data_IF_318612604833
#
_entry.id   IF_318612604833
#
_cell.length_a   1.000
_cell.length_b   1.000
_cell.length_c   1.000
_cell.angle_alpha   90.00
_cell.angle_beta   90.00
_cell.angle_gamma   90.00
#
_symmetry.space_group_name_H-M   'P 1'
#
loop_
_entity.id
_entity.type
_entity.pdbx_description
1 polymer ?
#
# COMPACT_ATOMS: atom_id res chain seq x y z
N UNK A 1 26.46 -21.55 6.43
CA UNK A 1 25.37 -20.20 5.55
C UNK A 1 23.69 -20.98 5.81
N UNK A 2 23.43 -20.52 6.86
CA UNK A 2 22.28 -20.82 7.43
C UNK A 2 21.07 -20.07 6.24
N UNK A 3 20.86 -20.76 5.08
CA UNK A 3 20.04 -20.54 4.02
C UNK A 3 18.16 -20.66 4.24
N UNK A 4 18.69 -21.77 5.41
CA UNK A 4 16.95 -22.21 6.06
C UNK A 4 16.82 -21.10 7.03
N UNK A 5 17.92 -20.43 7.43
CA UNK A 5 17.18 -19.72 8.88
C UNK A 5 17.16 -18.55 7.93
N UNK A 6 17.23 -17.80 7.40
CA UNK A 6 17.20 -16.92 6.31
C UNK A 6 15.61 -16.81 6.13
N UNK A 7 15.09 -18.17 5.60
CA UNK A 7 13.77 -19.02 5.24
C UNK A 7 12.73 -18.75 6.03
N UNK A 8 12.63 -19.33 7.01
CA UNK A 8 12.14 -19.20 8.23
C UNK A 8 11.85 -17.82 8.85
N UNK A 9 13.07 -16.76 8.80
CA UNK A 9 12.79 -15.24 9.10
C UNK A 9 11.73 -14.93 7.99
N UNK A 10 11.62 -15.17 6.96
CA UNK A 10 11.08 -14.38 5.96
C UNK A 10 9.63 -14.63 6.35
N UNK A 11 9.26 -16.40 6.32
CA UNK A 11 8.06 -16.80 6.38
C UNK A 11 7.52 -16.33 8.21
N UNK A 12 8.13 -16.04 8.82
CA UNK A 12 7.92 -15.56 10.50
C UNK A 12 7.02 -14.16 10.51
N UNK A 13 7.88 -13.32 9.43
CA UNK A 13 7.67 -12.24 8.89
C UNK A 13 6.51 -11.53 8.17
N UNK A 14 6.39 -12.95 7.44
CA UNK A 14 5.03 -12.82 6.58
C UNK A 14 3.89 -12.88 7.61
N UNK A 15 3.90 -14.08 8.60
CA UNK A 15 2.75 -14.78 9.07
C UNK A 15 2.52 -12.92 10.49
N UNK A 16 3.60 -12.58 10.87
CA UNK A 16 3.42 -11.36 11.69
C UNK A 16 2.81 -10.25 11.20
N UNK A 17 3.09 -10.04 9.80
CA UNK A 17 2.76 -8.45 9.10
C UNK A 17 1.35 -8.02 9.10
N UNK A 18 0.16 -8.83 8.83
CA UNK A 18 -0.82 -8.71 8.93
C UNK A 18 -0.91 -8.15 9.97
N UNK A 19 -1.99 -6.82 10.25
CA UNK A 19 -2.23 -6.26 11.46
C UNK A 19 -1.55 -5.02 12.02
N UNK A 20 -0.30 -5.40 11.79
CA UNK A 20 1.00 -4.51 12.69
C UNK A 20 1.72 -2.98 11.82
N UNK A 21 1.95 -2.02 12.24
CA UNK A 21 1.91 -0.96 12.12
C UNK A 21 3.85 -0.78 12.54
N UNK A 22 4.87 -1.99 12.41
CA UNK A 22 5.77 -1.92 12.94
C UNK A 22 6.82 -1.64 11.91
N UNK A 23 8.08 -1.11 12.25
CA UNK A 23 9.38 -0.65 10.96
C UNK A 23 9.65 -1.52 10.47
N UNK A 24 10.28 -1.77 9.65
CA UNK A 24 10.61 -3.18 9.17
C UNK A 24 12.46 -3.98 10.03
N UNK A 25 12.92 -3.12 10.40
CA UNK A 25 13.77 -3.72 11.27
C UNK A 25 13.23 -4.21 12.32
N UNK A 26 11.93 -3.45 13.19
CA UNK A 26 11.69 -4.15 13.95
C UNK A 26 11.21 -5.41 13.91
N UNK A 27 10.68 -5.82 12.93
CA UNK A 27 9.98 -6.96 12.36
C UNK A 27 10.96 -7.83 12.00
N UNK A 28 12.14 -6.97 11.57
CA UNK A 28 13.02 -8.33 11.62
C UNK A 28 13.96 -8.71 12.48
N UNK A 29 13.77 -7.70 13.20
CA UNK A 29 14.66 -8.05 15.06
C UNK A 29 13.81 -9.26 15.33
N UNK A 30 12.09 -9.20 15.67
CA UNK A 30 11.31 -9.87 16.54
C UNK A 30 11.31 -11.23 15.85
N UNK A 31 11.08 -11.11 14.71
CA UNK A 31 11.35 -12.73 13.84
C UNK A 31 12.55 -13.54 13.86
N UNK A 32 13.74 -12.38 13.95
CA UNK A 32 14.79 -13.19 14.22
C UNK A 32 15.19 -13.42 15.28
N UNK A 33 14.61 -13.47 16.56
CA UNK A 33 15.01 -13.70 17.89
C UNK A 33 13.97 -14.56 18.05
N UNK A 34 12.54 -14.90 17.69
CA UNK A 34 11.37 -15.79 17.90
C UNK A 34 12.21 -17.17 16.70
N UNK A 35 12.77 -16.98 15.92
CA UNK A 35 13.43 -18.25 15.27
C UNK A 35 14.88 -18.96 15.90
N UNK A 36 15.60 -17.73 16.32
CA UNK A 36 16.48 -17.96 17.22
C UNK A 36 16.43 -18.87 18.34
N UNK A 37 15.22 -18.48 19.11
CA UNK A 37 14.70 -19.36 20.54
C UNK A 37 14.44 -20.21 20.38
N UNK A 38 13.53 -20.50 19.22
CA UNK A 38 12.71 -22.05 18.53
C UNK A 38 13.81 -23.03 18.32
N UNK A 39 15.35 -22.30 18.07
CA UNK A 39 16.16 -23.48 17.80
C UNK A 39 17.16 -23.46 18.87
N UNK A 40 16.40 -23.24 19.81
CA UNK A 40 17.57 -23.27 21.41
C UNK A 40 18.22 -22.23 22.00
N UNK A 41 18.03 -20.96 21.44
CA UNK A 41 18.40 -20.15 22.13
C UNK A 41 20.36 -19.57 21.39
N UNK A 42 21.23 -21.11 21.62
CA UNK A 42 22.92 -20.42 21.33
C UNK A 42 23.60 -21.18 20.16
N UNK A 43 22.49 -21.74 19.30
CA UNK A 43 22.66 -21.67 17.58
C UNK A 43 22.64 -20.83 16.65
N UNK A 44 22.43 -19.64 17.10
CA UNK A 44 21.75 -18.43 16.71
C UNK A 44 21.70 -18.59 14.77
N UNK A 45 20.59 -17.42 14.68
CA UNK A 45 20.47 -17.32 13.18
C UNK A 45 21.39 -16.83 12.51
N UNK A 46 23.00 -17.64 12.17
CA UNK A 46 23.67 -16.52 11.31
C UNK A 46 23.27 -16.95 10.22
N UNK A 47 22.73 -15.67 10.26
CA UNK A 47 22.72 -15.05 8.81
C UNK A 47 23.93 -13.71 8.29
N UNK A 48 24.54 -14.03 7.16
CA UNK A 48 25.13 -13.26 6.85
C UNK A 48 24.54 -12.02 6.67
N UNK A 49 25.27 -10.77 6.96
CA UNK A 49 24.88 -9.35 5.90
C UNK A 49 24.19 -9.49 4.95
N UNK A 50 24.46 -10.28 3.43
CA UNK A 50 23.77 -10.11 2.60
C UNK A 50 22.07 -10.77 2.87
N UNK A 51 22.07 -11.76 3.17
CA UNK A 51 20.64 -11.84 4.12
C UNK A 51 20.06 -11.44 4.69
N UNK A 52 20.85 -10.51 6.00
CA UNK A 52 20.19 -9.55 6.58
C UNK A 52 19.59 -8.72 5.64
N UNK A 53 20.23 -7.82 4.57
CA UNK A 53 20.14 -7.16 4.15
C UNK A 53 18.54 -7.20 3.24
N UNK A 54 18.79 -8.73 2.63
CA UNK A 54 17.87 -9.76 1.87
C UNK A 54 16.34 -9.71 2.75
N UNK A 55 16.41 -9.87 3.81
CA UNK A 55 15.20 -10.30 4.80
C UNK A 55 14.63 -8.53 5.33
N UNK A 56 15.82 -7.30 5.74
CA UNK A 56 15.23 -6.16 5.39
C UNK A 56 14.30 -5.92 4.03
N UNK A 57 14.71 -6.30 3.04
CA UNK A 57 14.41 -5.75 1.78
C UNK A 57 12.75 -6.14 1.74
N UNK A 58 12.99 -7.58 1.76
CA UNK A 58 11.64 -8.05 2.07
C UNK A 58 10.72 -7.47 3.20
N UNK A 59 11.37 -7.31 4.26
CA UNK A 59 9.94 -6.42 5.13
C UNK A 59 9.60 -5.48 4.48
N UNK A 60 10.34 -4.07 3.84
CA UNK A 60 10.10 -2.94 3.11
C UNK A 60 8.79 -2.77 2.14
N UNK A 61 9.12 -4.72 1.71
CA UNK A 61 8.05 -4.85 0.29
C UNK A 61 6.93 -5.22 0.82
N UNK A 62 6.52 -5.33 2.28
CA UNK A 62 5.41 -5.75 3.15
C UNK A 62 5.51 -7.32 3.19
N UNK A 63 6.74 -7.81 3.18
CA UNK A 63 6.51 -9.59 3.11
C UNK A 63 5.87 -10.32 1.65
N UNK A 64 6.02 -9.86 0.63
CA UNK A 64 5.37 -10.17 -0.51
C UNK A 64 6.57 -11.04 -0.84
N UNK A 65 6.18 -12.13 -1.52
CA UNK A 65 6.68 -13.50 -2.28
C UNK A 65 6.81 -12.52 -3.49
N UNK A 66 7.84 -12.63 -4.49
CA UNK A 66 8.43 -12.15 -5.48
C UNK A 66 7.23 -12.90 -6.69
N UNK A 67 6.42 -13.74 -6.68
CA UNK A 67 5.48 -13.92 -7.29
C UNK A 67 4.23 -13.31 -6.94
N UNK A 68 4.04 -12.72 -5.58
CA UNK A 68 3.13 -11.82 -5.06
C UNK A 68 3.30 -10.63 -5.61
N UNK A 69 4.67 -9.47 -5.71
CA UNK A 69 4.95 -8.30 -5.97
C UNK A 69 4.19 -8.30 -7.21
N UNK A 70 3.47 -6.79 -6.88
CA UNK A 70 2.55 -6.17 -8.42
C UNK A 70 3.66 -5.48 -9.38
N UNK A 71 5.09 -4.97 -8.51
CA UNK A 71 5.80 -4.39 -9.64
C UNK A 71 6.95 -4.43 -8.88
N UNK A 72 8.31 -4.67 -9.55
CA UNK A 72 9.67 -4.05 -8.49
C UNK A 72 10.13 -2.83 -8.60
N UNK A 73 9.08 -1.81 -9.07
CA UNK A 73 9.55 -0.56 -8.64
C UNK A 73 8.84 0.17 -7.38
N UNK A 74 8.42 -1.18 -6.80
CA UNK A 74 7.77 -0.66 -5.62
C UNK A 74 9.16 -0.68 -4.49
N UNK A 75 10.63 -1.66 -5.08
CA UNK A 75 11.44 -1.33 -3.63
C UNK A 75 12.25 -0.17 -3.68
N UNK A 76 11.80 0.92 -4.96
CA UNK A 76 12.78 2.25 -4.69
C UNK A 76 11.89 3.18 -4.90
N UNK A 77 10.10 2.88 -4.52
CA UNK A 77 9.51 4.04 -4.15
C UNK A 77 10.02 4.35 -2.72
N UNK A 78 9.77 5.64 -2.78
CA UNK A 78 9.87 6.75 -1.13
C UNK A 78 8.58 6.30 -0.42
N UNK A 79 8.64 6.70 0.79
CA UNK A 79 7.78 6.47 2.07
C UNK A 79 6.25 7.77 1.05
N UNK A 80 6.90 8.44 0.51
CA UNK A 80 5.86 9.53 -0.07
C UNK A 80 5.15 9.03 -1.21
N UNK A 81 5.99 8.00 -1.84
CA UNK A 81 5.33 7.44 -3.32
C UNK A 81 4.63 6.22 -3.09
N UNK A 82 5.28 5.83 -1.59
CA UNK A 82 4.32 4.53 -1.24
C UNK A 82 2.89 4.78 -0.71
N UNK A 83 3.27 6.11 0.07
CA UNK A 83 1.16 6.61 0.69
C UNK A 83 0.60 7.14 -0.48
N UNK A 84 1.85 7.83 -1.69
CA UNK A 84 0.47 8.40 -3.05
C UNK A 84 -0.40 7.01 -3.42
N UNK A 85 0.68 5.76 -3.76
CA UNK A 85 0.13 4.91 -4.76
C UNK A 85 -1.07 4.14 -3.75
N UNK A 86 -0.84 4.00 -1.96
CA UNK A 86 -1.89 3.60 -1.39
C UNK A 86 -3.16 4.51 -1.63
N UNK A 87 -2.90 5.64 -1.47
CA UNK A 87 -4.08 6.76 -1.72
C UNK A 87 -4.92 6.37 -3.12
N UNK A 88 -3.90 6.02 -3.98
CA UNK A 88 -4.80 6.38 -5.62
C UNK A 88 -5.47 5.24 -5.49
N UNK A 89 -4.95 3.87 -4.92
CA UNK A 89 -5.37 2.49 -4.88
C UNK A 89 -7.23 2.87 -4.16
N UNK A 90 -7.26 3.63 -3.11
CA UNK A 90 -8.36 4.27 -2.12
C UNK A 90 -9.22 4.87 -3.20
N UNK A 91 -8.32 6.07 -3.78
CA UNK A 91 -9.27 7.30 -4.57
C UNK A 91 -10.39 6.53 -5.66
N UNK A 92 -9.46 5.16 -6.40
CA UNK A 92 -9.66 4.28 -7.38
C UNK A 92 -11.16 3.63 -7.01
N UNK A 93 -10.31 3.03 -5.57
CA UNK A 93 -11.65 2.00 -5.26
C UNK A 93 -12.83 2.98 -4.65
N UNK A 94 -13.14 3.87 -4.28
CA UNK A 94 -14.19 5.41 -3.46
C UNK A 94 -14.79 5.41 -4.84
N UNK A 95 -14.00 6.06 -5.98
CA UNK A 95 -14.33 6.63 -7.23
C UNK A 95 -15.45 5.62 -7.66
N UNK A 96 -15.13 4.64 -8.02
CA UNK A 96 -16.16 3.21 -8.51
C UNK A 96 -17.24 3.05 -7.52
N UNK A 97 -17.34 3.08 -5.91
CA UNK A 97 -18.59 2.84 -5.65
C UNK A 97 -19.36 4.17 -5.95
N UNK A 98 -18.33 5.27 -5.67
CA UNK A 98 -19.61 6.30 -5.73
C UNK A 98 -19.96 6.72 -7.43
N UNK A 99 -18.80 6.41 -8.52
CA UNK A 99 -19.95 6.38 -9.86
C UNK A 99 -20.84 5.58 -10.08
N UNK A 100 -20.39 4.51 -9.87
CA UNK A 100 -21.50 3.77 -9.97
C UNK A 100 -23.08 3.41 -9.22
N UNK A 101 -23.01 4.38 -7.76
CA UNK A 101 -24.05 4.37 -7.36
C UNK A 101 -24.84 5.65 -7.59
N UNK A 102 -23.93 6.66 -8.46
CA UNK A 102 -24.34 8.25 -8.70
C UNK A 102 -25.64 7.96 -9.82
N UNK A 103 -26.60 8.82 -9.65
CA UNK A 103 -28.08 8.62 -10.10
C UNK A 103 -27.51 9.25 -11.56
N UNK A 104 -27.98 8.45 -12.73
CA UNK A 104 -27.65 9.61 -13.82
C UNK A 104 -26.25 9.29 -14.21
N UNK A 105 -25.31 8.55 -13.76
CA UNK A 105 -24.14 7.98 -14.09
C UNK A 105 -24.51 7.06 -15.04
N UNK A 106 -24.56 7.28 -16.56
CA UNK A 106 -24.50 5.77 -17.49
C UNK A 106 -23.45 4.86 -17.16
N UNK A 107 -23.52 3.51 -17.47
CA UNK A 107 -22.59 2.77 -17.37
C UNK A 107 -21.63 2.68 -18.72
N UNK A 108 -21.75 3.55 -19.44
CA UNK A 108 -20.48 3.32 -20.90
C UNK A 108 -19.62 4.35 -20.22
N UNK A 109 -19.97 5.56 -19.34
CA UNK A 109 -19.39 6.90 -18.54
C UNK A 109 -18.78 6.46 -17.58
N UNK A 110 -18.80 5.10 -16.89
CA UNK A 110 -18.58 4.96 -15.34
C UNK A 110 -16.47 4.98 -15.84
N UNK A 111 -15.99 3.70 -16.34
CA UNK A 111 -14.81 4.32 -16.47
C UNK A 111 -14.34 5.26 -16.58
N UNK A 112 -14.63 6.61 -17.58
CA UNK A 112 -14.40 7.47 -17.54
C UNK A 112 -14.39 8.68 -16.43
N UNK A 113 -15.33 8.54 -15.55
CA UNK A 113 -15.61 9.36 -14.42
C UNK A 113 -15.08 8.61 -13.58
N UNK A 114 -14.71 7.33 -12.98
CA UNK A 114 -13.58 7.30 -12.11
C UNK A 114 -12.26 7.17 -12.22
N UNK A 115 -12.02 7.56 -13.71
CA UNK A 115 -10.72 8.18 -13.97
C UNK A 115 -10.23 9.45 -13.84
N UNK A 116 -11.38 10.34 -14.18
CA UNK A 116 -11.39 11.90 -13.35
C UNK A 116 -11.22 11.84 -12.31
N UNK A 117 -12.19 11.25 -11.59
CA UNK A 117 -11.81 11.31 -10.25
C UNK A 117 -10.73 10.93 -9.71
N UNK A 118 -10.47 9.89 -9.61
CA UNK A 118 -8.97 9.15 -9.15
C UNK A 118 -7.77 10.38 -9.82
N UNK A 119 -7.70 11.26 -10.63
CA UNK A 119 -6.69 11.50 -11.26
C UNK A 119 -7.19 13.01 -10.53
N UNK A 120 -8.08 13.68 -10.69
CA UNK A 120 -8.33 15.10 -10.41
C UNK A 120 -7.89 14.76 -8.13
N UNK A 121 -8.69 13.89 -7.45
CA UNK A 121 -8.42 13.83 -6.06
C UNK A 121 -6.70 13.85 -6.37
N UNK A 122 -5.99 12.86 -7.18
CA UNK A 122 -4.70 12.70 -6.75
C UNK A 122 -3.83 14.26 -7.20
N UNK A 123 -4.24 14.91 -7.74
CA UNK A 123 -3.67 16.17 -8.43
C UNK A 123 -3.86 17.33 -7.24
N UNK A 124 -5.51 17.12 -6.44
CA UNK A 124 -5.70 17.96 -5.01
C UNK A 124 -4.72 17.69 -4.06
N UNK A 125 -4.68 16.57 -3.83
CA UNK A 125 -3.58 15.72 -2.76
C UNK A 125 -2.00 16.57 -2.80
N UNK A 126 -1.78 16.25 -4.17
CA UNK A 126 -0.08 16.89 -4.49
C UNK A 126 0.37 18.16 -4.78
N UNK A 127 -1.37 18.68 -4.05
CA UNK A 127 -0.79 20.63 -3.55
C UNK A 127 -0.76 20.55 -2.24
N UNK A 128 -1.07 19.90 -1.39
CA UNK A 128 -0.99 19.67 0.31
C UNK A 128 0.38 19.53 0.59
N UNK A 129 0.59 20.29 2.00
CA UNK A 129 2.09 20.08 2.77
C UNK A 129 2.21 18.07 2.76
N UNK A 130 3.58 17.90 2.54
CA UNK A 130 4.03 16.73 2.87
C UNK A 130 3.77 15.84 3.85
N UNK A 131 3.27 16.35 5.25
CA UNK A 131 2.78 16.31 6.41
C UNK A 131 1.16 15.82 6.08
N UNK A 132 0.56 15.78 5.16
CA UNK A 132 -0.60 16.21 5.20
C UNK A 132 -1.43 15.33 4.22
N UNK A 133 -0.44 15.24 2.68
CA UNK A 133 -0.73 14.94 1.47
C UNK A 133 -0.71 12.92 1.39
N UNK A 134 -1.90 12.52 1.16
CA UNK A 134 -2.05 11.37 0.63
C UNK A 134 -2.56 10.47 2.62
N UNK A 135 -2.62 11.48 3.38
CA UNK A 135 -3.63 10.63 4.50
C UNK A 135 -4.77 10.22 4.41
N UNK A 136 -4.06 8.72 4.65
CA UNK A 136 -5.38 7.63 4.77
C UNK A 136 -6.49 8.03 5.89
N UNK A 137 -6.06 8.59 6.78
CA UNK A 137 -7.48 8.71 7.68
C UNK A 137 -8.36 9.57 7.44
N UNK A 138 -8.59 10.50 6.67
CA UNK A 138 -9.48 11.15 6.29
C UNK A 138 -9.86 10.95 4.87
N UNK A 139 -8.94 10.07 4.10
CA UNK A 139 -9.20 10.31 2.36
C UNK A 139 -10.23 9.84 2.10
N UNK A 140 -10.91 8.43 2.00
CA UNK A 140 -12.41 8.50 1.59
C UNK A 140 -13.31 9.12 1.75
N UNK A 141 -13.35 9.97 2.94
CA UNK A 141 -14.23 10.89 3.22
C UNK A 141 -13.83 12.49 2.25
N UNK A 142 -12.61 12.73 1.68
CA UNK A 142 -12.02 13.66 1.25
C UNK A 142 -12.42 13.19 -0.24
N UNK A 143 -12.36 11.79 -0.88
CA UNK A 143 -12.48 11.34 -2.43
C UNK A 143 -13.75 11.68 -2.58
N UNK A 144 -14.84 10.91 -1.65
CA UNK A 144 -15.88 10.73 -1.61
C UNK A 144 -16.73 12.47 -1.73
N UNK A 145 -16.54 13.32 -1.40
CA UNK A 145 -16.90 14.78 -1.38
C UNK A 145 -16.33 15.44 -2.23
N UNK A 146 -15.41 15.16 -2.63
CA UNK A 146 -14.44 15.45 -4.04
C UNK A 146 -15.83 15.07 -5.47
N UNK A 147 -15.57 13.52 -5.47
CA UNK A 147 -16.41 12.77 -6.23
C UNK A 147 -17.92 13.20 -6.69
N UNK A 148 -18.40 13.49 -5.56
CA UNK A 148 -20.26 13.96 -5.34
C UNK A 148 -20.29 15.28 -5.71
N UNK A 149 -19.01 16.16 -5.68
CA UNK A 149 -18.63 17.66 -6.51
C UNK A 149 -18.93 17.59 -7.35
N UNK A 150 -18.03 16.43 -8.47
CA UNK A 150 -17.87 16.20 -9.47
C UNK A 150 -18.69 15.85 -10.23
N UNK A 151 -19.58 14.70 -9.85
CA UNK A 151 -20.52 14.41 -10.34
C UNK A 151 -21.28 14.75 -11.04
N UNK A 152 -21.76 15.93 -9.82
CA UNK A 152 -23.14 16.76 -10.29
C UNK A 152 -22.87 17.50 -11.27
N UNK A 153 -21.33 18.46 -11.61
CA UNK A 153 -21.33 19.30 -12.58
C UNK A 153 -20.62 18.64 -13.98
N UNK A 154 -20.68 17.18 -14.17
CA UNK A 154 -20.10 16.40 -14.85
C UNK A 154 -21.23 15.40 -15.87
N UNK A 155 -22.06 14.82 -15.11
CA UNK A 155 -23.44 14.28 -15.10
C UNK A 155 -24.10 15.14 -16.03
N UNK A 156 -24.43 16.70 -15.54
CA UNK A 156 -25.46 17.68 -16.12
C UNK A 156 -24.75 17.56 -17.49
N UNK A 157 -23.35 18.06 -17.81
CA UNK A 157 -22.90 18.03 -19.07
C UNK A 157 -22.40 17.04 -20.01
N UNK A 158 -22.74 15.75 -19.25
CA UNK A 158 -22.82 14.45 -20.01
C UNK A 158 -24.50 13.82 -21.03
N UNK A 159 -25.36 14.88 -19.91
CA UNK A 159 -26.59 14.47 -20.65
C UNK A 159 -27.45 15.24 -21.27
N UNK A 160 -26.79 16.32 -21.82
CA UNK A 160 -27.10 17.67 -22.53
C UNK A 160 -26.52 17.13 -23.65
#
# INVERSE_FOLDING_TARGET
>A
VNRSGALMCAAHMRLTMPGTRMAPEELFWRSWKAISEARGGGRGIVTNVSFQRQLLLFARLGCQWWQDLPSVSLLWRTPHEQAMAAFRSLAEHVAQRVVCGYPGAEPKHHKYLVTLVRDGVMRGESKLPIAQAFDMKDGERRITSYATKYLEKKVKALSG
#
